data_IF_014867013587
#
_entry.id   IF_014867013587
#
_cell.length_a   1.000
_cell.length_b   1.000
_cell.length_c   1.000
_cell.angle_alpha   90.00
_cell.angle_beta   90.00
_cell.angle_gamma   90.00
#
_symmetry.space_group_name_H-M   'P 1'
#
loop_
_entity.id
_entity.type
_entity.pdbx_description
1 polymer ?
#
# COMPACT_ATOMS: atom_id res chain seq x y z
N UNK A 1 5.94 -15.69 10.53
CA UNK A 1 5.16 -17.23 10.22
C UNK A 1 5.54 -18.67 9.80
N UNK A 2 5.46 -19.93 10.63
CA UNK A 2 6.08 -20.82 10.42
C UNK A 2 5.25 -20.86 9.21
N UNK A 3 5.98 -21.67 8.29
CA UNK A 3 5.33 -22.23 6.86
C UNK A 3 4.36 -23.32 7.01
N UNK A 4 3.63 -24.54 6.47
CA UNK A 4 3.06 -25.20 6.24
C UNK A 4 4.17 -26.42 6.14
N UNK A 5 4.79 -27.32 7.09
CA UNK A 5 5.28 -28.57 6.55
C UNK A 5 4.76 -29.82 5.55
N UNK A 6 3.42 -29.80 5.18
CA UNK A 6 2.76 -30.61 4.30
C UNK A 6 1.86 -29.26 3.29
N UNK A 7 1.95 -29.58 2.21
CA UNK A 7 1.54 -28.88 0.70
C UNK A 7 -0.14 -29.01 1.78
N UNK A 8 -0.91 -27.39 1.74
CA UNK A 8 -2.56 -27.60 2.69
C UNK A 8 -3.48 -27.54 1.55
N UNK A 9 -3.34 -27.53 0.07
CA UNK A 9 -4.24 -27.33 -0.51
C UNK A 9 -3.76 -28.50 -1.83
N UNK A 10 -4.67 -28.65 -2.51
CA UNK A 10 -4.65 -29.52 -4.17
C UNK A 10 -3.58 -28.63 -5.04
N UNK A 11 -3.81 -27.53 -5.46
CA UNK A 11 -3.10 -26.49 -6.00
C UNK A 11 -2.07 -25.93 -5.63
N UNK A 12 -1.09 -25.68 -4.74
CA UNK A 12 -0.16 -24.97 -4.30
C UNK A 12 1.10 -24.51 -5.11
N UNK A 13 1.25 -23.53 -5.46
CA UNK A 13 2.48 -23.07 -6.68
C UNK A 13 3.73 -22.77 -6.06
N UNK A 14 4.03 -23.36 -4.57
CA UNK A 14 5.20 -23.07 -3.95
C UNK A 14 6.44 -23.72 -4.47
N UNK A 15 6.27 -25.00 -5.57
CA UNK A 15 7.03 -25.81 -6.29
C UNK A 15 7.89 -24.70 -7.76
N UNK A 16 6.64 -23.49 -7.78
CA UNK A 16 7.27 -22.82 -9.35
C UNK A 16 7.80 -21.83 -8.51
N UNK A 17 7.47 -21.30 -7.08
CA UNK A 17 7.57 -20.13 -6.54
C UNK A 17 9.36 -20.39 -5.94
N UNK A 18 9.73 -21.81 -5.57
CA UNK A 18 11.03 -21.95 -5.27
C UNK A 18 11.82 -21.90 -6.74
N UNK A 19 11.55 -22.88 -7.61
CA UNK A 19 11.75 -22.95 -8.84
C UNK A 19 12.39 -21.00 -9.56
N UNK A 20 11.29 -20.56 -9.50
CA UNK A 20 11.61 -19.31 -10.06
C UNK A 20 12.55 -18.50 -9.66
N UNK A 21 12.92 -18.33 -7.71
CA UNK A 21 13.68 -17.78 -7.14
C UNK A 21 15.10 -18.19 -7.59
N UNK A 22 15.12 -19.53 -7.80
CA UNK A 22 16.64 -20.04 -8.71
C UNK A 22 17.01 -19.78 -9.76
N UNK A 23 15.77 -19.32 -10.50
CA UNK A 23 16.33 -19.00 -11.97
C UNK A 23 16.80 -17.55 -12.01
N UNK A 24 16.15 -16.84 -11.09
CA UNK A 24 15.90 -15.29 -10.64
C UNK A 24 17.29 -15.34 -9.69
N UNK A 25 17.38 -16.00 -9.24
CA UNK A 25 19.07 -15.76 -8.81
C UNK A 25 20.49 -16.03 -9.77
N UNK A 26 20.02 -17.14 -10.75
CA UNK A 26 21.30 -16.76 -12.09
C UNK A 26 21.11 -15.88 -12.46
N UNK A 27 19.85 -14.88 -12.78
CA UNK A 27 19.93 -13.62 -13.44
C UNK A 27 20.98 -13.01 -12.75
N UNK A 28 20.57 -12.75 -11.36
CA UNK A 28 20.81 -11.71 -10.58
C UNK A 28 22.75 -11.99 -10.53
N UNK A 29 23.04 -13.34 -10.43
CA UNK A 29 24.96 -13.50 -10.85
C UNK A 29 25.34 -13.32 -11.93
N UNK A 30 24.21 -13.19 -13.59
CA UNK A 30 24.93 -13.31 -14.58
C UNK A 30 25.21 -11.34 -15.24
N UNK A 31 23.51 -11.11 -14.28
CA UNK A 31 23.24 -9.52 -14.87
C UNK A 31 23.33 -8.48 -14.06
N UNK A 32 23.99 -8.84 -12.78
CA UNK A 32 24.02 -7.49 -11.78
C UNK A 32 23.28 -7.16 -10.44
N UNK A 33 22.89 -6.87 -9.82
CA UNK A 33 22.09 -6.58 -8.46
C UNK A 33 21.26 -5.31 -8.69
N UNK A 34 21.03 -4.86 -9.81
CA UNK A 34 20.21 -3.16 -9.97
C UNK A 34 19.10 -3.56 -11.11
N UNK A 35 18.23 -5.28 -11.24
CA UNK A 35 17.09 -5.47 -12.13
C UNK A 35 16.76 -6.64 -10.81
N UNK A 36 15.83 -6.39 -10.48
CA UNK A 36 14.53 -7.51 -10.04
C UNK A 36 14.14 -8.47 -11.27
N UNK A 37 14.58 -9.54 -11.57
CA UNK A 37 13.54 -10.08 -12.80
C UNK A 37 12.36 -10.04 -12.28
N UNK A 38 11.54 -9.65 -12.41
CA UNK A 38 9.86 -9.46 -12.27
C UNK A 38 9.05 -10.82 -13.26
N UNK A 39 10.11 -11.53 -14.35
CA UNK A 39 9.58 -12.26 -15.46
C UNK A 39 10.39 -13.97 -14.90
N UNK A 40 9.77 -14.54 -15.28
CA UNK A 40 10.89 -16.27 -15.64
C UNK A 40 10.23 -16.53 -16.46
N UNK A 41 11.27 -16.79 -17.39
CA UNK A 41 11.67 -16.45 -18.84
C UNK A 41 10.84 -15.19 -19.52
N UNK A 42 10.13 -15.69 -20.48
CA UNK A 42 9.54 -14.49 -21.40
C UNK A 42 8.14 -14.12 -20.90
N UNK A 43 7.92 -14.03 -19.38
CA UNK A 43 6.52 -14.26 -19.11
C UNK A 43 6.50 -12.99 -17.73
N UNK A 44 5.85 -12.18 -17.55
CA UNK A 44 5.88 -11.65 -16.51
C UNK A 44 5.20 -12.54 -14.70
N UNK A 45 6.30 -12.70 -13.77
CA UNK A 45 5.54 -13.49 -12.69
C UNK A 45 3.86 -13.33 -12.24
N UNK A 46 3.61 -11.96 -12.37
CA UNK A 46 1.88 -12.28 -12.38
C UNK A 46 1.34 -12.58 -13.19
N UNK A 47 1.53 -12.57 -14.50
CA UNK A 47 0.86 -13.05 -15.56
C UNK A 47 0.83 -14.53 -15.23
N UNK A 48 1.48 -15.17 -15.15
CA UNK A 48 2.30 -16.24 -14.84
C UNK A 48 1.48 -16.94 -13.68
N UNK A 49 1.11 -15.77 -12.34
CA UNK A 49 0.01 -16.35 -11.22
C UNK A 49 -1.57 -16.14 -11.75
N UNK A 50 -1.82 -15.03 -12.53
CA UNK A 50 -2.91 -15.03 -13.20
C UNK A 50 -3.73 -15.53 -14.22
N UNK A 51 -2.20 -17.12 -14.83
CA UNK A 51 -2.83 -18.44 -15.66
C UNK A 51 -2.99 -19.20 -14.74
N UNK A 52 -2.23 -19.15 -14.14
CA UNK A 52 -2.90 -20.18 -12.74
C UNK A 52 -3.88 -20.80 -12.19
N UNK A 53 -4.56 -19.52 -12.03
CA UNK A 53 -5.69 -19.04 -11.42
C UNK A 53 -6.69 -19.36 -12.47
N UNK A 54 -7.03 -18.74 -13.91
CA UNK A 54 -7.54 -18.66 -15.15
C UNK A 54 -7.61 -20.50 -15.50
N UNK A 55 -6.54 -21.19 -15.20
CA UNK A 55 -6.36 -22.07 -16.00
C UNK A 55 -6.96 -24.03 -14.83
N UNK A 56 -7.11 -23.50 -13.25
CA UNK A 56 -7.82 -23.92 -12.45
C UNK A 56 -9.77 -23.55 -12.54
N UNK A 57 -10.29 -22.41 -13.10
CA UNK A 57 -11.55 -22.58 -13.15
C UNK A 57 -12.26 -23.06 -14.67
N UNK A 58 -11.23 -23.03 -15.99
CA UNK A 58 -11.22 -23.86 -17.37
C UNK A 58 -10.95 -25.30 -16.91
N UNK A 59 -10.15 -25.31 -16.55
CA UNK A 59 -9.49 -27.18 -15.92
C UNK A 59 -10.50 -27.98 -15.58
N UNK A 60 -10.97 -27.92 -14.40
CA UNK A 60 -12.42 -27.92 -13.59
C UNK A 60 -13.95 -27.97 -14.17
N UNK A 61 -14.40 -28.84 -14.22
CA UNK A 61 -16.05 -28.66 -14.48
C UNK A 61 -16.90 -27.60 -14.03
N UNK A 62 -17.75 -27.11 -14.42
CA UNK A 62 -18.58 -25.86 -13.58
C UNK A 62 -19.13 -26.29 -12.73
N UNK A 63 -19.80 -27.32 -12.38
CA UNK A 63 -20.24 -28.27 -11.67
C UNK A 63 -19.43 -28.29 -10.19
N UNK A 64 -18.26 -28.44 -10.28
CA UNK A 64 -17.51 -28.35 -9.32
C UNK A 64 -17.03 -27.12 -8.53
N UNK A 65 -17.51 -26.83 -6.94
CA UNK A 65 -17.24 -25.82 -6.26
C UNK A 65 -15.97 -25.61 -6.16
N UNK A 66 -15.04 -24.45 -6.42
CA UNK A 66 -13.85 -24.42 -6.46
C UNK A 66 -13.65 -23.20 -5.29
N UNK A 67 -12.48 -23.31 -4.58
CA UNK A 67 -12.39 -21.94 -3.65
C UNK A 67 -10.69 -21.80 -4.50
N UNK A 68 -10.53 -20.79 -4.65
CA UNK A 68 -9.14 -20.06 -4.79
C UNK A 68 -8.17 -19.08 -4.41
N UNK A 69 -7.67 -18.80 -3.77
CA UNK A 69 -6.68 -17.80 -2.66
C UNK A 69 -5.49 -17.23 -3.54
N UNK A 70 -5.70 -16.08 -4.64
CA UNK A 70 -4.34 -15.70 -4.62
C UNK A 70 -4.11 -14.51 -4.07
N UNK A 71 -2.26 -14.47 -3.44
CA UNK A 71 -2.11 -13.50 -2.56
C UNK A 71 -0.68 -13.37 -3.95
N UNK A 72 -0.29 -11.83 -3.88
CA UNK A 72 0.68 -11.12 -4.41
C UNK A 72 1.01 -9.92 -3.97
N UNK A 73 2.60 -10.15 -3.35
CA UNK A 73 3.14 -8.78 -3.01
C UNK A 73 4.31 -8.53 -3.64
N UNK A 74 5.26 -8.98 -4.41
CA UNK A 74 6.17 -8.42 -5.23
C UNK A 74 6.14 -7.27 -5.62
N UNK A 75 4.70 -7.13 -6.40
CA UNK A 75 4.94 -5.73 -7.41
C UNK A 75 4.51 -4.85 -6.00
N UNK A 76 3.87 -4.97 -5.01
CA UNK A 76 3.54 -4.12 -3.97
C UNK A 76 4.60 -3.79 -2.99
N UNK A 77 5.44 -4.45 -2.57
CA UNK A 77 6.17 -4.51 -1.40
C UNK A 77 7.40 -3.79 -1.18
N UNK A 78 7.87 -2.87 -2.67
CA UNK A 78 9.19 -1.59 -2.32
C UNK A 78 8.83 -0.64 -3.49
N UNK A 79 7.95 -0.52 -3.79
CA UNK A 79 7.44 0.77 -5.24
C UNK A 79 6.05 0.28 -5.25
N UNK A 80 5.32 1.89 -4.98
CA UNK A 80 3.76 1.96 -4.89
C UNK A 80 3.91 1.88 -6.52
N UNK A 81 5.03 2.31 -7.44
CA UNK A 81 4.66 1.98 -8.72
C UNK A 81 4.72 1.49 -9.87
N UNK A 82 5.35 -0.29 -9.27
CA UNK A 82 5.64 -0.92 -9.69
C UNK A 82 4.42 -1.83 -9.98
N UNK A 83 2.92 -1.16 -9.47
CA UNK A 83 1.69 -1.67 -9.76
C UNK A 83 1.13 -1.81 -10.92
N UNK A 84 1.29 -0.57 -11.25
CA UNK A 84 0.96 0.02 -13.00
C UNK A 84 1.21 -0.78 -13.95
N UNK A 85 2.41 -2.17 -13.53
CA UNK A 85 2.46 -2.88 -14.29
C UNK A 85 2.07 -4.23 -14.45
N UNK A 86 0.64 -4.72 -13.67
CA UNK A 86 -0.02 -5.16 -13.72
C UNK A 86 -1.60 -5.03 -14.07
N UNK A 87 -1.46 -3.76 -14.05
CA UNK A 87 -3.37 -3.54 -13.98
C UNK A 87 -3.57 -3.70 -15.31
N UNK A 88 -3.48 -3.54 -16.42
CA UNK A 88 -3.99 -4.20 -17.50
C UNK A 88 -4.03 -5.87 -17.85
N UNK A 89 -3.04 -6.40 -17.37
CA UNK A 89 -3.11 -7.75 -17.44
C UNK A 89 -4.21 -8.03 -16.48
N UNK A 90 -4.34 -7.59 -15.15
CA UNK A 90 -5.87 -8.00 -14.27
C UNK A 90 -6.91 -7.00 -15.24
N UNK A 91 -6.90 -6.57 -16.07
CA UNK A 91 -8.26 -6.14 -16.34
C UNK A 91 -8.65 -6.80 -17.78
N UNK A 92 -7.52 -7.77 -18.07
CA UNK A 92 -7.36 -8.39 -19.19
C UNK A 92 -8.15 -9.62 -18.24
N UNK A 93 -7.73 -10.16 -17.84
CA UNK A 93 -7.85 -11.17 -16.72
C UNK A 93 -9.30 -11.31 -16.47
N UNK A 94 -9.50 -10.44 -15.32
CA UNK A 94 -11.57 -10.31 -15.28
C UNK A 94 -12.45 -10.59 -16.52
N UNK A 95 -11.49 -9.73 -17.58
CA UNK A 95 -12.44 -9.43 -18.69
C UNK A 95 -12.50 -11.23 -19.14
N UNK A 96 -11.66 -12.13 -19.57
CA UNK A 96 -11.44 -13.18 -19.91
C UNK A 96 -12.40 -14.02 -18.96
N UNK A 97 -12.18 -13.95 -17.36
CA UNK A 97 -13.04 -14.60 -16.84
C UNK A 97 -14.58 -14.19 -17.03
N UNK A 98 -14.99 -13.00 -16.87
CA UNK A 98 -16.39 -12.57 -17.56
C UNK A 98 -16.65 -13.45 -18.38
N UNK A 99 -16.04 -12.97 -19.50
CA UNK A 99 -16.83 -13.20 -20.93
C UNK A 99 -16.90 -14.92 -21.10
N UNK A 100 -15.78 -15.98 -20.16
CA UNK A 100 -16.17 -16.76 -19.87
C UNK A 100 -17.51 -17.52 -19.20
N UNK A 101 -17.80 -17.24 -18.87
CA UNK A 101 -18.84 -16.95 -18.20
C UNK A 101 -18.31 -17.79 -16.58
N UNK A 102 -16.51 -17.96 -15.87
CA UNK A 102 -16.32 -18.09 -14.97
C UNK A 102 -16.66 -17.55 -13.74
N UNK A 103 -17.33 -16.18 -14.36
CA UNK A 103 -17.98 -14.95 -12.64
C UNK A 103 -19.03 -15.57 -12.65
N UNK A 104 -19.96 -16.22 -13.30
CA UNK A 104 -21.30 -15.64 -13.49
C UNK A 104 -22.43 -16.07 -12.05
N UNK A 105 -21.02 -17.44 -11.50
CA UNK A 105 -21.66 -17.87 -9.90
C UNK A 105 -20.18 -18.18 -9.47
N UNK A 106 -19.89 -16.60 -9.33
CA UNK A 106 -18.34 -16.63 -8.84
C UNK A 106 -18.42 -15.45 -7.52
N UNK A 107 -18.38 -15.67 -6.11
CA UNK A 107 -17.93 -14.58 -5.48
C UNK A 107 -16.68 -13.96 -5.24
N UNK A 108 -16.54 -13.42 -6.31
CA UNK A 108 -14.65 -12.50 -6.27
C UNK A 108 -14.70 -11.58 -5.11
N UNK A 109 -13.62 -11.65 -5.18
CA UNK A 109 -13.04 -10.69 -3.58
C UNK A 109 -12.02 -10.22 -4.18
N UNK A 110 -11.70 -9.24 -4.42
CA UNK A 110 -10.06 -8.43 -4.90
C UNK A 110 -10.12 -7.26 -3.87
N UNK A 111 -8.61 -7.63 -2.85
CA UNK A 111 -8.29 -6.30 -1.22
C UNK A 111 -6.66 -6.74 -1.47
N UNK A 112 -6.15 -5.90 -0.89
CA UNK A 112 -4.84 -5.79 -0.84
C UNK A 112 -4.62 -6.26 1.19
N UNK A 113 -4.23 -6.88 1.14
CA UNK A 113 -3.83 -7.40 2.46
C UNK A 113 -3.25 -6.78 3.52
N UNK A 114 -2.93 -5.09 3.17
CA UNK A 114 -2.58 -4.04 3.81
C UNK A 114 -2.55 -3.20 2.99
N UNK A 115 -2.36 -1.77 3.31
CA UNK A 115 -2.84 -0.69 2.54
C UNK A 115 -1.02 -0.31 2.47
N UNK A 116 -0.60 0.68 1.53
CA UNK A 116 0.29 0.93 1.04
C UNK A 116 1.02 2.01 2.80
N UNK A 117 2.36 1.31 3.13
CA UNK A 117 2.42 1.99 5.01
C UNK A 117 2.40 3.58 4.83
N UNK A 118 2.18 4.05 3.85
CA UNK A 118 1.10 4.88 4.50
C UNK A 118 0.21 5.66 3.09
N UNK A 119 -0.99 6.13 3.53
CA UNK A 119 -1.69 7.41 3.03
C UNK A 119 -3.15 7.55 1.81
N UNK A 120 -4.25 7.95 2.87
CA UNK A 120 -5.29 8.52 1.88
C UNK A 120 -6.68 8.16 1.31
N UNK A 121 -6.05 7.21 0.38
CA UNK A 121 -7.40 6.64 -0.39
C UNK A 121 -8.25 5.78 0.13
N UNK A 122 -7.93 4.89 1.39
CA UNK A 122 -8.76 4.66 2.52
C UNK A 122 -10.47 5.05 2.67
N UNK A 123 -9.83 6.90 3.11
CA UNK A 123 -11.09 7.55 2.70
C UNK A 123 -12.14 7.28 2.94
N UNK A 124 -12.37 6.81 1.28
CA UNK A 124 -13.54 6.92 0.49
C UNK A 124 -14.43 5.51 0.92
N UNK A 125 -13.75 4.66 1.02
CA UNK A 125 -14.29 3.37 1.98
C UNK A 125 -14.15 2.89 3.45
N UNK A 126 -13.39 4.48 4.05
CA UNK A 126 -13.13 4.27 5.17
C UNK A 126 -14.30 4.28 6.58
N UNK A 127 -15.39 4.89 6.45
CA UNK A 127 -16.42 4.81 7.29
C UNK A 127 -17.07 3.65 7.75
N UNK A 128 -16.12 2.87 7.53
CA UNK A 128 -16.88 1.23 9.08
C UNK A 128 -15.21 0.30 9.07
N UNK A 129 -15.38 -0.27 10.32
CA UNK A 129 -14.50 -0.60 10.91
C UNK A 129 -14.59 -1.98 10.47
N UNK A 130 -14.21 -2.44 9.08
CA UNK A 130 -13.89 -4.11 8.75
C UNK A 130 -12.50 -4.37 9.27
N UNK A 131 -12.63 -6.03 9.70
CA UNK A 131 -11.59 -6.67 10.06
C UNK A 131 -11.47 -7.59 8.53
N UNK A 132 -10.19 -8.66 8.81
CA UNK A 132 -10.53 -9.97 8.02
C UNK A 132 -11.22 -10.99 8.77
N UNK A 133 -11.28 -11.01 10.18
CA UNK A 133 -12.78 -11.66 10.80
C UNK A 133 -14.24 -11.38 9.92
N UNK A 134 -13.78 -10.48 9.73
CA UNK A 134 -15.67 -9.85 9.30
C UNK A 134 -15.88 -10.71 7.17
N UNK A 135 -14.41 -10.73 6.59
CA UNK A 135 -14.78 -11.77 5.52
C UNK A 135 -14.77 -13.02 5.97
N UNK A 136 -13.92 -13.60 6.72
CA UNK A 136 -14.24 -14.96 7.09
C UNK A 136 -15.85 -15.72 7.46
N UNK A 137 -16.47 -14.59 8.72
CA UNK A 137 -17.89 -14.61 8.34
C UNK A 137 -18.96 -14.25 7.50
N UNK A 138 -18.21 -14.06 6.74
CA UNK A 138 -19.03 -13.41 4.85
C UNK A 138 -18.99 -14.80 4.24
N UNK A 139 -17.56 -15.55 4.24
CA UNK A 139 -17.66 -17.00 3.74
C UNK A 139 -18.07 -18.07 4.41
N UNK A 140 -18.31 -17.65 5.83
CA UNK A 140 -19.08 -18.81 6.41
C UNK A 140 -20.60 -18.46 6.26
N UNK A 141 -21.27 -17.04 5.88
CA UNK A 141 -22.41 -17.53 5.67
C UNK A 141 -22.73 -17.86 4.16
N UNK A 142 -21.62 -17.65 3.33
CA UNK A 142 -22.01 -17.81 1.71
C UNK A 142 -22.00 -19.37 1.78
N UNK A 143 -21.55 -20.21 2.72
CA UNK A 143 -21.08 -21.32 2.75
C UNK A 143 -22.54 -22.41 3.14
N UNK A 144 -22.77 -21.43 4.50
CA UNK A 144 -23.94 -21.87 5.07
C UNK A 144 -25.16 -20.96 5.55
N UNK A 145 -25.44 -20.46 4.79
CA UNK A 145 -26.61 -19.11 4.84
C UNK A 145 -27.67 -19.57 5.41
N UNK A 146 -27.83 -18.68 6.64
CA UNK A 146 -28.67 -19.00 7.93
C UNK A 146 -29.24 -17.16 7.41
N UNK A 147 -30.24 -17.38 8.12
CA UNK A 147 -31.17 -15.78 7.51
C UNK A 147 -30.09 -14.93 8.18
N UNK A 148 -30.41 -13.36 6.86
CA UNK A 148 -29.97 -12.12 7.65
C UNK A 148 -30.18 -11.92 9.01
N UNK A 149 -29.14 -12.30 10.34
CA UNK A 149 -29.64 -11.57 11.34
C UNK A 149 -29.14 -9.91 11.27
N UNK A 150 -29.74 -9.42 12.37
CA UNK A 150 -29.14 -7.82 12.14
C UNK A 150 -27.91 -7.99 13.18
N UNK A 151 -26.81 -7.12 12.99
CA UNK A 151 -25.75 -7.29 13.12
C UNK A 151 -25.50 -6.73 14.66
N UNK A 152 -24.63 -7.29 15.56
CA UNK A 152 -24.80 -6.45 17.18
C UNK A 152 -23.23 -6.39 17.08
N UNK A 153 -23.18 -5.06 18.02
CA UNK A 153 -21.59 -4.93 18.03
C UNK A 153 -20.55 -5.61 18.95
N UNK A 154 -21.43 -6.35 19.66
CA UNK A 154 -20.45 -7.87 20.26
C UNK A 154 -19.85 -8.19 19.68
N UNK A 155 -20.48 -8.82 18.24
CA UNK A 155 -19.57 -9.80 17.42
C UNK A 155 -18.33 -9.43 17.06
N UNK A 156 -17.44 -10.23 17.19
CA UNK A 156 -15.73 -10.53 16.44
C UNK A 156 -15.93 -10.10 15.04
N UNK A 157 -16.23 -10.83 14.42
CA UNK A 157 -16.98 -10.89 12.53
C UNK A 157 -18.09 -10.52 12.59
N UNK A 158 -18.54 -9.67 11.83
CA UNK A 158 -20.03 -9.44 11.18
C UNK A 158 -19.49 -9.79 9.73
N UNK A 159 -20.73 -10.59 9.27
CA UNK A 159 -20.69 -10.39 7.66
C UNK A 159 -20.90 -9.96 7.11
N UNK A 160 -19.99 -9.21 5.82
CA UNK A 160 -20.36 -8.30 4.80
C UNK A 160 -21.52 -7.87 4.02
N UNK A 161 -22.35 -8.94 3.78
CA UNK A 161 -23.74 -9.03 3.88
C UNK A 161 -24.66 -8.52 4.36
N UNK A 162 -24.85 -7.76 5.74
CA UNK A 162 -24.75 -7.51 6.80
C UNK A 162 -24.44 -6.13 7.14
N UNK A 163 -25.26 -4.84 7.05
CA UNK A 163 -24.89 -3.79 7.87
C UNK A 163 -23.89 -3.74 9.23
N UNK A 164 -22.89 -3.37 9.08
CA UNK A 164 -21.45 -2.92 10.60
C UNK A 164 -22.63 -2.36 11.11
N UNK A 165 -22.78 -2.56 12.08
CA UNK A 165 -22.97 -1.05 13.11
C UNK A 165 -21.91 0.53 12.88
N UNK A 166 -22.57 1.56 12.78
CA UNK A 166 -21.57 2.56 13.01
C UNK A 166 -20.83 2.75 14.68
N UNK A 167 -21.39 2.32 15.59
CA UNK A 167 -21.27 2.20 16.68
C UNK A 167 -19.92 1.18 16.91
N UNK A 168 -19.72 0.41 16.00
CA UNK A 168 -18.73 -0.85 16.30
C UNK A 168 -17.13 -0.06 16.49
N UNK A 169 -16.22 -0.20 17.44
CA UNK A 169 -15.18 0.37 17.87
C UNK A 169 -13.89 -1.16 17.84
N UNK A 170 -12.87 -0.39 17.86
CA UNK A 170 -11.82 -1.64 18.33
C UNK A 170 -11.83 -2.45 19.01
N UNK A 171 -12.63 -2.21 20.42
CA UNK A 171 -13.18 -2.94 21.44
C UNK A 171 -13.75 -4.36 21.24
N UNK A 172 -15.12 -3.85 20.55
CA UNK A 172 -15.91 -4.25 19.97
C UNK A 172 -15.31 -5.68 18.95
N UNK A 173 -14.75 -5.18 18.10
CA UNK A 173 -13.98 -6.02 17.24
C UNK A 173 -12.66 -6.97 17.73
N UNK A 174 -12.19 -7.46 19.45
CA UNK A 174 -11.27 -7.52 19.85
C UNK A 174 -10.04 -7.36 19.18
N UNK A 175 -9.72 -5.77 19.11
CA UNK A 175 -8.78 -5.33 18.67
C UNK A 175 -7.81 -4.42 19.31
N UNK A 176 -6.93 -5.25 20.30
CA UNK A 176 -6.18 -4.01 21.56
C UNK A 176 -5.74 -2.80 21.21
N UNK A 177 -5.33 -1.75 22.17
CA UNK A 177 -5.59 -0.46 21.73
C UNK A 177 -4.23 0.25 21.29
N UNK A 178 -3.32 -0.59 20.81
CA UNK A 178 -1.91 -0.60 20.41
C UNK A 178 -2.07 -1.01 18.95
N UNK A 179 -2.87 -2.22 18.61
CA UNK A 179 -3.27 -2.18 17.06
C UNK A 179 -4.25 -1.79 16.55
N UNK A 180 -4.85 -0.75 17.06
CA UNK A 180 -5.98 0.19 16.84
C UNK A 180 -5.78 1.13 15.96
N UNK A 181 -5.08 1.14 14.73
CA UNK A 181 -4.43 2.15 13.72
C UNK A 181 -4.95 3.41 13.53
N UNK A 182 -5.83 3.77 14.25
CA UNK A 182 -6.15 5.07 14.43
C UNK A 182 -5.41 6.31 14.64
N UNK A 183 -4.84 7.03 14.13
CA UNK A 183 -3.84 8.02 14.64
C UNK A 183 -5.02 9.33 14.37
N UNK A 184 -4.35 10.25 15.25
CA UNK A 184 -5.06 11.32 15.49
C UNK A 184 -4.37 12.44 14.51
N UNK A 185 -5.38 12.72 13.36
CA UNK A 185 -5.07 13.22 12.47
C UNK A 185 -5.82 15.07 12.82
N UNK A 186 -4.45 16.14 12.99
CA UNK A 186 -5.03 17.39 13.72
C UNK A 186 -4.54 17.92 12.69
N UNK A 187 -5.32 18.52 11.81
CA UNK A 187 -4.84 19.65 10.57
C UNK A 187 -4.40 20.64 11.37
N UNK A 188 -3.12 21.53 10.97
CA UNK A 188 -2.91 22.27 11.86
C UNK A 188 -2.79 23.39 10.44
N UNK A 189 -2.70 24.64 10.73
CA UNK A 189 -2.63 25.56 9.52
C UNK A 189 -1.13 25.80 8.76
N UNK A 190 -1.94 26.40 7.61
CA UNK A 190 -0.53 26.27 6.89
C UNK A 190 0.52 27.36 7.19
N UNK A 191 -0.42 28.31 7.86
CA UNK A 191 0.75 29.64 8.57
C UNK A 191 1.61 28.79 9.56
N UNK A 192 1.30 27.80 9.98
CA UNK A 192 1.80 27.39 11.65
C UNK A 192 3.32 27.46 11.15
N UNK A 193 4.37 27.73 12.12
CA UNK A 193 5.79 27.73 12.05
C UNK A 193 6.54 26.50 11.29
N UNK A 194 5.82 25.25 12.16
CA UNK A 194 5.90 23.92 11.54
C UNK A 194 5.19 23.23 10.27
N UNK A 195 4.75 23.78 10.00
CA UNK A 195 4.11 23.68 8.70
C UNK A 195 5.10 23.97 7.84
N UNK A 196 5.39 25.27 7.75
CA UNK A 196 6.20 26.29 7.07
C UNK A 196 7.70 25.46 7.10
N UNK A 197 7.98 25.12 8.03
CA UNK A 197 9.38 24.50 8.56
C UNK A 197 9.06 23.21 7.26
N UNK A 198 8.42 22.10 7.70
CA UNK A 198 8.21 20.79 6.90
C UNK A 198 8.12 21.11 5.60
N UNK A 199 7.62 22.15 5.05
CA UNK A 199 7.06 22.35 3.83
C UNK A 199 8.66 22.72 3.10
N UNK A 200 9.36 23.85 3.44
CA UNK A 200 11.26 24.23 3.16
C UNK A 200 12.09 23.02 3.27
N UNK A 201 11.92 21.55 4.62
CA UNK A 201 12.58 20.61 3.95
C UNK A 201 12.03 19.94 3.29
N UNK A 202 10.64 19.38 3.07
CA UNK A 202 10.28 18.49 1.52
C UNK A 202 10.51 19.58 0.12
N UNK A 203 10.79 20.63 -0.02
CA UNK A 203 11.15 21.15 -0.93
C UNK A 203 12.34 21.23 -1.19
N UNK A 204 13.30 21.33 -0.20
CA UNK A 204 15.09 20.93 -0.01
C UNK A 204 15.36 19.67 -0.51
N UNK A 205 14.40 18.23 0.50
CA UNK A 205 14.80 16.93 -0.43
C UNK A 205 14.24 16.96 -2.01
N UNK A 206 13.57 17.64 -2.32
CA UNK A 206 12.88 17.27 -4.14
C UNK A 206 14.51 17.90 -4.70
N UNK A 207 14.57 18.88 -4.31
CA UNK A 207 15.68 19.53 -4.77
C UNK A 207 17.09 18.98 -4.85
N UNK A 208 17.11 18.27 -3.86
CA UNK A 208 18.61 17.06 -3.88
C UNK A 208 18.29 16.07 -4.57
N UNK A 209 17.41 15.79 -4.75
CA UNK A 209 16.81 14.77 -5.79
C UNK A 209 17.25 14.83 -6.89
N UNK A 210 17.32 15.84 -7.87
CA UNK A 210 17.87 16.63 -8.70
C UNK A 210 18.71 17.44 -9.19
N UNK A 211 19.88 17.53 -8.11
CA UNK A 211 20.89 17.91 -8.01
C UNK A 211 22.26 17.72 -8.89
N UNK A 212 22.21 16.37 -9.23
CA UNK A 212 23.27 16.08 -10.25
C UNK A 212 22.46 16.41 -11.76
N UNK A 213 21.28 16.58 -11.79
CA UNK A 213 20.97 17.00 -13.20
C UNK A 213 20.09 18.13 -13.29
N UNK A 214 21.24 19.13 -12.56
CA UNK A 214 20.88 20.57 -12.35
C UNK A 214 20.97 21.21 -13.64
N UNK A 215 21.77 20.64 -14.70
CA UNK A 215 21.97 21.04 -16.09
C UNK A 215 20.72 20.96 -17.34
N UNK A 216 20.13 20.29 -16.83
CA UNK A 216 18.66 19.53 -17.36
C UNK A 216 17.75 19.91 -16.90
N UNK A 217 17.51 20.03 -15.20
CA UNK A 217 16.05 20.41 -14.40
C UNK A 217 16.28 21.46 -13.75
N UNK A 218 15.02 22.11 -13.87
CA UNK A 218 14.92 23.58 -13.36
C UNK A 218 14.86 23.29 -12.07
N UNK A 219 15.39 24.29 -10.89
CA UNK A 219 15.37 24.39 -9.37
C UNK A 219 13.68 24.80 -9.31
N UNK A 220 13.32 23.99 -8.19
CA UNK A 220 11.47 24.15 -7.90
C UNK A 220 12.06 24.97 -6.37
N UNK A 221 10.72 26.21 -6.54
CA UNK A 221 10.54 26.93 -5.70
C UNK A 221 9.23 26.54 -5.28
N UNK A 222 8.97 27.10 -3.52
CA UNK A 222 7.51 26.53 -3.00
C UNK A 222 6.45 27.84 -3.42
N UNK A 223 5.54 27.40 -4.45
CA UNK A 223 4.35 28.31 -4.31
C UNK A 223 3.21 28.18 -3.88
N UNK A 224 3.09 27.16 -3.38
CA UNK A 224 2.18 27.61 -1.41
C UNK A 224 1.75 26.15 -1.07
N UNK A 225 1.62 25.95 0.43
CA UNK A 225 0.92 25.14 1.20
C UNK A 225 -0.42 24.52 1.12
N UNK A 226 -0.99 23.82 0.43
CA UNK A 226 -2.21 23.41 0.44
C UNK A 226 -3.06 22.76 1.65
N UNK A 227 -2.04 22.16 2.11
CA UNK A 227 -2.35 20.86 3.39
C UNK A 227 -0.82 20.75 4.35
N UNK A 228 -1.58 20.90 5.72
CA UNK A 228 -0.42 20.34 6.95
C UNK A 228 -1.20 19.52 7.92
N UNK A 229 -1.12 18.48 8.48
CA UNK A 229 -1.38 18.03 9.00
C UNK A 229 -0.36 17.37 10.01
N UNK A 230 -0.18 17.06 11.46
CA UNK A 230 0.07 17.04 12.42
C UNK A 230 -0.24 15.72 13.06
N UNK A 231 0.34 14.18 13.65
CA UNK A 231 -0.04 13.33 13.33
C UNK A 231 0.49 12.86 15.10
N UNK A 232 -0.12 12.70 15.60
CA UNK A 232 0.48 12.39 17.28
C UNK A 232 0.01 10.74 17.65
N UNK A 233 0.68 9.37 17.44
CA UNK A 233 0.27 8.47 17.65
C UNK A 233 -0.79 8.47 18.67
N UNK A 234 -1.66 7.24 19.39
CA UNK A 234 -2.53 7.47 20.22
C UNK A 234 -1.45 6.60 21.66
N UNK A 235 -1.44 7.44 22.98
CA UNK A 235 -0.32 7.51 24.05
C UNK A 235 -0.51 5.98 24.47
N UNK A 236 -1.57 4.92 24.18
CA UNK A 236 -0.83 3.46 24.32
C UNK A 236 -0.07 2.63 23.28
N UNK A 237 -0.12 3.26 22.11
CA UNK A 237 0.95 2.57 20.93
C UNK A 237 2.48 3.73 21.05
N UNK A 238 2.26 4.52 21.31
CA UNK A 238 3.94 5.06 22.16
C UNK A 238 4.89 4.22 22.84
N UNK A 239 3.60 4.02 24.44
CA UNK A 239 4.00 3.30 25.44
C UNK A 239 4.58 1.77 24.86
N UNK A 240 3.98 1.06 23.47
CA UNK A 240 4.12 -0.17 23.75
C UNK A 240 5.69 -0.36 22.99
N UNK A 241 6.22 -1.82 23.77
CA UNK A 241 7.93 -2.07 23.91
C UNK A 241 7.41 -3.33 22.83
N UNK A 242 6.83 -4.21 23.42
CA UNK A 242 6.95 -5.70 22.95
C UNK A 242 5.07 -6.18 23.26
N UNK A 243 4.93 -7.17 23.14
CA UNK A 243 4.19 -8.40 23.67
C UNK A 243 4.57 -9.20 24.65
N UNK A 244 3.74 -9.33 25.52
CA UNK A 244 3.90 -9.97 26.67
C UNK A 244 3.50 -11.61 26.82
N UNK A 245 2.99 -11.69 26.10
CA UNK A 245 2.31 -13.21 25.03
C UNK A 245 3.14 -13.34 24.06
N UNK A 246 2.95 -14.95 23.60
CA UNK A 246 3.51 -15.67 22.16
C UNK A 246 2.51 -15.29 20.96
N UNK A 247 1.77 -14.71 21.55
CA UNK A 247 0.17 -14.82 20.29
C UNK A 247 0.19 -13.65 20.31
N UNK A 248 0.72 -12.39 20.82
CA UNK A 248 0.67 -11.04 20.49
C UNK A 248 -0.19 -10.12 21.18
N UNK A 249 -1.43 -10.76 21.92
CA UNK A 249 -2.64 -9.86 22.32
C UNK A 249 -2.65 -8.83 23.72
N UNK A 250 -1.21 -9.24 24.75
CA UNK A 250 -1.04 -8.80 26.00
C UNK A 250 0.06 -7.80 25.39
N UNK A 251 -0.36 -6.55 25.40
CA UNK A 251 0.77 -5.48 25.20
C UNK A 251 1.41 -4.99 26.65
N UNK A 252 2.95 -5.10 26.19
CA UNK A 252 3.82 -4.22 27.41
C UNK A 252 3.75 -2.83 27.15
N UNK A 253 3.36 -1.77 27.65
CA UNK A 253 3.32 -0.89 27.67
C UNK A 253 4.26 0.56 28.41
N UNK A 254 5.63 -0.39 28.43
CA UNK A 254 6.12 0.36 29.37
C UNK A 254 7.46 1.63 29.20
N UNK A 255 7.31 1.32 27.39
CA UNK A 255 8.29 2.48 27.02
C UNK A 255 7.77 3.75 27.69
N UNK A 256 9.14 4.16 27.46
CA UNK A 256 9.47 6.05 27.57
C UNK A 256 9.17 6.77 26.56
N UNK A 257 8.25 7.59 26.60
CA UNK A 257 7.56 8.49 25.69
C UNK A 257 8.97 9.26 24.46
N UNK A 258 8.96 9.34 23.35
CA UNK A 258 10.06 10.13 22.81
C UNK A 258 8.76 10.81 21.80
N UNK A 259 8.79 12.07 21.79
CA UNK A 259 8.03 12.89 21.42
C UNK A 259 7.80 13.53 20.25
N UNK A 260 8.42 12.51 19.02
CA UNK A 260 8.72 12.70 17.93
C UNK A 260 7.75 12.37 17.76
N UNK A 261 7.28 13.58 16.70
CA UNK A 261 5.77 13.86 15.52
C UNK A 261 6.05 13.11 14.09
N UNK A 262 5.12 13.24 13.21
CA UNK A 262 5.04 13.28 12.44
C UNK A 262 4.59 14.02 11.52
N UNK A 263 4.81 14.78 10.59
CA UNK A 263 4.03 16.11 9.62
C UNK A 263 3.67 15.79 8.39
N UNK A 264 2.65 16.07 8.04
CA UNK A 264 2.41 15.52 6.21
C UNK A 264 1.95 16.58 5.48
N UNK A 265 2.53 17.30 4.83
CA UNK A 265 3.00 18.83 3.61
C UNK A 265 2.15 18.45 2.58
N UNK A 266 1.54 18.66 2.46
CA UNK A 266 1.39 19.00 0.53
C UNK A 266 1.47 20.39 0.09
N UNK A 267 2.56 20.62 -0.88
CA UNK A 267 3.37 21.58 -1.51
C UNK A 267 2.54 21.92 -2.74
N UNK A 268 2.15 23.13 -3.66
CA UNK A 268 2.41 23.16 -4.83
C UNK A 268 3.97 23.76 -5.12
N UNK A 269 4.40 23.55 -6.34
CA UNK A 269 6.03 23.71 -6.35
C UNK A 269 5.80 24.73 -7.75
N UNK A 270 6.77 25.81 -8.47
CA UNK A 270 6.95 26.35 -9.53
C UNK A 270 8.15 26.19 -10.03
N UNK A 271 8.36 26.20 -11.28
CA UNK A 271 7.46 26.27 -12.61
C UNK A 271 6.57 25.09 -12.76
N UNK A 272 6.83 23.60 -12.39
CA UNK A 272 6.09 22.98 -12.73
C UNK A 272 5.01 23.07 -12.54
N UNK A 273 4.40 23.29 -11.77
CA UNK A 273 2.84 23.20 -10.65
C UNK A 273 2.74 21.98 -10.01
N UNK A 274 3.67 21.79 -9.20
CA UNK A 274 3.85 20.45 -8.87
C UNK A 274 3.31 20.01 -7.61
N UNK A 275 2.23 18.98 -7.31
CA UNK A 275 1.51 19.06 -6.07
C UNK A 275 2.51 17.88 -5.56
N UNK A 276 2.97 18.24 -4.52
CA UNK A 276 3.63 17.28 -3.65
C UNK A 276 3.44 16.65 -2.65
N UNK A 277 2.96 15.42 -1.81
CA UNK A 277 2.58 15.44 -0.78
C UNK A 277 4.09 14.59 0.39
N UNK A 278 4.29 15.09 1.01
CA UNK A 278 5.31 14.46 2.01
C UNK A 278 5.73 14.54 3.30
N UNK A 279 5.61 13.06 3.62
CA UNK A 279 5.80 12.63 5.26
C UNK A 279 6.62 13.09 5.87
N UNK A 280 7.11 14.01 6.74
CA UNK A 280 8.20 14.01 7.26
C UNK A 280 8.26 13.93 8.64
N UNK A 281 9.35 12.88 9.47
CA UNK A 281 9.35 12.78 11.25
C UNK A 281 9.88 14.03 11.46
N UNK A 282 9.69 14.98 12.61
CA UNK A 282 10.11 15.71 13.45
C UNK A 282 10.81 14.88 15.15
N UNK A 283 11.91 15.06 14.93
CA UNK A 283 12.31 14.59 16.59
C UNK A 283 12.69 16.13 17.20
N UNK A 284 11.73 16.08 18.21
CA UNK A 284 11.95 17.40 19.45
C UNK A 284 13.08 17.10 19.87
N UNK A 285 14.26 16.20 20.39
CA UNK A 285 15.31 16.43 20.99
C UNK A 285 16.50 17.09 20.03
N UNK A 286 16.24 16.74 18.94
CA UNK A 286 17.43 17.39 17.83
C UNK A 286 16.72 18.81 17.29
N UNK A 287 15.13 18.81 17.53
CA UNK A 287 14.77 20.38 16.52
C UNK A 287 14.87 19.50 15.00
N UNK A 288 14.87 18.55 14.59
CA UNK A 288 15.07 18.42 13.82
C UNK A 288 13.98 17.85 12.41
N UNK A 289 13.46 18.04 11.12
CA UNK A 289 12.44 16.78 10.37
C UNK A 289 13.66 16.83 9.57
N UNK A 290 12.83 15.86 8.83
CA UNK A 290 13.74 14.42 8.33
C UNK A 290 12.91 13.93 7.54
N UNK A 291 13.34 14.11 6.10
CA UNK A 291 12.19 13.45 4.64
C UNK A 291 13.10 12.29 3.85
N UNK A 292 12.39 11.16 3.71
CA UNK A 292 12.79 10.54 2.51
C UNK A 292 12.27 10.15 1.14
N UNK A 293 12.88 9.68 -0.22
CA UNK A 293 12.39 9.83 -1.34
C UNK A 293 11.13 9.16 -1.21
N UNK A 294 10.91 8.21 -0.18
CA UNK A 294 10.34 6.83 -0.36
C UNK A 294 8.79 7.47 0.14
N UNK A 295 8.99 8.94 0.80
CA UNK A 295 7.99 9.04 1.66
C UNK A 295 6.94 10.20 1.03
N UNK A 296 7.60 10.81 -0.27
CA UNK A 296 7.53 11.63 -1.16
C UNK A 296 6.51 11.34 -2.74
N UNK A 297 5.24 11.96 -2.30
CA UNK A 297 4.75 11.89 -3.58
C UNK A 297 4.33 12.83 -4.67
N UNK A 298 4.33 12.72 -5.54
CA UNK A 298 3.49 13.49 -7.04
C UNK A 298 2.42 13.09 -7.15
N UNK A 299 1.09 13.77 -6.88
CA UNK A 299 0.11 13.26 -7.02
C UNK A 299 -0.82 14.21 -7.78
N UNK A 300 -0.18 14.80 -8.93
CA UNK A 300 -0.87 15.62 -10.01
C UNK A 300 -0.13 14.97 -11.40
N UNK A 301 -0.64 14.56 -12.52
CA UNK A 301 -0.11 14.19 -13.40
C UNK A 301 1.24 15.05 -13.67
N UNK A 302 2.50 15.03 -14.13
CA UNK A 302 3.42 15.54 -14.81
C UNK A 302 3.86 15.46 -15.85
N UNK A 303 3.07 14.24 -17.23
CA UNK A 303 3.38 14.61 -18.70
C UNK A 303 4.50 15.00 -19.03
N UNK A 304 4.78 15.24 -19.93
CA UNK A 304 6.19 15.39 -20.64
C UNK A 304 7.10 16.12 -20.40
N UNK A 305 6.88 16.61 -18.91
CA UNK A 305 7.72 18.07 -18.24
C UNK A 305 9.50 17.27 -17.85
N UNK A 306 9.11 16.10 -17.94
CA UNK A 306 10.80 15.24 -17.18
C UNK A 306 11.55 15.17 -18.65
N UNK A 307 10.74 15.36 -19.57
CA UNK A 307 11.60 14.27 -20.44
C UNK A 307 12.63 14.21 -21.25
N UNK A 308 13.55 15.40 -20.61
CA UNK A 308 15.10 14.74 -20.86
C UNK A 308 15.61 14.36 -19.73
N UNK A 309 15.31 13.57 -18.89
CA UNK A 309 15.24 12.56 -18.25
C UNK A 309 14.68 11.27 -18.09
N UNK A 310 13.87 11.04 -18.98
CA UNK A 310 12.34 9.88 -18.80
C UNK A 310 13.02 8.91 -19.18
N UNK A 311 13.88 8.73 -20.37
CA UNK A 311 14.04 7.58 -20.57
C UNK A 311 15.80 7.26 -19.98
N UNK A 312 15.94 7.97 -19.40
CA UNK A 312 17.54 7.27 -18.50
C UNK A 312 17.47 7.42 -17.08
N UNK A 313 16.41 8.37 -16.19
CA UNK A 313 16.06 8.42 -14.95
C UNK A 313 15.10 8.44 -14.58
N UNK A 314 14.48 7.26 -14.67
CA UNK A 314 13.07 6.96 -14.81
C UNK A 314 12.17 7.15 -12.85
N UNK A 315 13.95 7.28 -12.30
CA UNK A 315 12.94 7.57 -10.79
C UNK A 315 13.36 8.79 -10.60
N UNK A 316 13.52 9.99 -11.53
CA UNK A 316 13.56 11.50 -11.29
C UNK A 316 12.35 12.16 -12.04
N UNK A 317 11.74 11.10 -12.97
CA UNK A 317 10.46 12.22 -13.89
C UNK A 317 9.48 12.51 -12.42
N UNK A 318 9.12 12.18 -11.57
CA UNK A 318 8.10 13.09 -10.83
C UNK A 318 8.75 14.50 -10.43
N UNK A 319 10.10 14.48 -10.13
CA UNK A 319 10.65 15.55 -9.48
C UNK A 319 10.96 16.38 -10.92
N UNK A 320 11.67 16.55 -11.82
CA UNK A 320 12.10 17.14 -12.30
C UNK A 320 11.44 17.56 -13.65
N UNK A 321 11.58 19.03 -13.89
CA UNK A 321 10.76 19.72 -15.03
C UNK A 321 12.19 20.52 -15.69
N UNK A 322 12.35 19.91 -16.97
CA UNK A 322 13.03 20.44 -18.14
C UNK A 322 13.30 21.21 -18.17
N UNK A 323 14.71 22.01 -18.12
CA UNK A 323 14.41 23.53 -18.88
C UNK A 323 13.95 24.15 -20.25
N UNK A 324 14.29 23.16 -20.86
CA UNK A 324 13.39 23.41 -22.03
C UNK A 324 12.38 22.62 -21.89
N UNK A 325 10.85 22.97 -22.42
CA UNK A 325 9.92 22.44 -22.76
C UNK A 325 9.64 21.60 -24.06
N UNK A 326 8.91 20.59 -24.17
CA UNK A 326 8.81 20.11 -25.64
C UNK A 326 6.87 20.73 -25.22
N UNK A 327 6.70 22.31 -26.53
CA UNK A 327 5.55 22.39 -27.18
C UNK A 327 4.83 21.37 -27.78
#
# INVERSE_FOLDING_TARGET
>A
MLGFKKQPVNHYMRTYYLQSEKIGGLSRYLFGDTNRYLCTGSLPRHVVFLNYARDLFRTYPASTRKFSFLFQGELSHDSTNLMQLADDDIVEFLKDMKSSGHLDNTVLIMMSDHGARFTSNLRTNAHRLTTPFDIHATFEDIVDYKAIMRAEVTQRGISLLTEIPEARTCKHAGIEPHWCACLTWNKIDVSDKMAIRAAGVLLATINALTEEQRSRCENLTLGKISLAVRYKPNESVMRFMKSKDSDGRIPDLSDQMDNDAMYQVTIVTKPNDGHYEGTLSYSQKEDKFRAKESDISRTNKYGSQPHCVMDRLPRLRKYCYCKEQIT
#
